data_IF_679225463062
#
_entry.id   IF_679225463062
#
_cell.length_a   1.000
_cell.length_b   1.000
_cell.length_c   1.000
_cell.angle_alpha   90.00
_cell.angle_beta   90.00
_cell.angle_gamma   90.00
#
_symmetry.space_group_name_H-M   'P 1'
#
loop_
_entity.id
_entity.type
_entity.pdbx_description
1 polymer ?
#
# COMPACT_ATOMS: atom_id res chain seq x y z
N UNK A 1 -23.91 8.96 29.30
CA UNK A 1 -23.56 9.85 27.98
C UNK A 1 -22.81 9.05 27.26
N UNK A 2 -23.36 8.37 25.72
CA UNK A 2 -22.38 7.35 25.03
C UNK A 2 -21.28 7.87 24.92
N UNK A 3 -20.58 8.45 24.63
CA UNK A 3 -19.57 9.18 24.57
C UNK A 3 -18.37 9.03 23.72
N UNK A 4 -18.66 7.75 23.53
CA UNK A 4 -16.70 7.29 22.24
C UNK A 4 -17.36 7.60 20.71
N UNK A 5 -16.55 8.95 20.55
CA UNK A 5 -16.73 9.48 19.32
C UNK A 5 -16.14 8.04 18.18
N UNK A 6 -16.75 8.33 16.97
CA UNK A 6 -16.28 7.83 16.08
C UNK A 6 -14.85 8.19 15.72
N UNK A 7 -13.88 7.20 15.54
CA UNK A 7 -12.59 7.25 14.63
C UNK A 7 -12.93 8.12 13.63
N UNK A 8 -13.03 8.98 13.30
CA UNK A 8 -12.81 9.79 11.64
C UNK A 8 -11.71 10.28 11.79
N UNK A 9 -11.27 10.40 10.63
CA UNK A 9 -9.90 10.06 10.00
C UNK A 9 -10.12 11.70 8.70
N UNK A 10 -9.84 12.70 8.30
CA UNK A 10 -9.74 13.76 7.54
C UNK A 10 -9.45 12.97 6.59
N UNK A 11 -8.48 12.97 6.42
CA UNK A 11 -7.50 12.27 5.37
C UNK A 11 -7.78 10.67 4.51
N UNK A 12 -8.39 10.23 5.37
CA UNK A 12 -8.80 8.41 5.07
C UNK A 12 -10.05 8.66 4.76
N UNK A 13 -10.60 8.47 4.22
CA UNK A 13 -12.48 8.39 4.06
C UNK A 13 -12.66 6.47 4.25
N UNK A 14 -11.78 5.77 3.55
CA UNK A 14 -12.16 4.29 3.54
C UNK A 14 -11.64 3.82 4.93
N UNK A 15 -11.35 4.15 5.37
CA UNK A 15 -10.53 3.56 7.35
C UNK A 15 -11.91 4.86 7.94
N UNK A 16 -11.88 6.00 7.74
CA UNK A 16 -13.52 6.25 8.53
C UNK A 16 -14.38 5.56 8.07
N UNK A 17 -15.14 5.06 6.84
CA UNK A 17 -15.94 4.01 7.16
C UNK A 17 -16.09 2.93 7.41
N UNK A 18 -15.12 2.58 7.66
CA UNK A 18 -14.56 1.19 7.88
C UNK A 18 -15.21 1.41 9.87
N UNK A 19 -14.77 2.36 10.20
CA UNK A 19 -14.41 2.76 11.56
C UNK A 19 -16.10 2.69 11.78
N UNK A 20 -16.71 3.67 11.14
CA UNK A 20 -18.27 3.60 11.19
C UNK A 20 -18.74 2.84 11.27
N UNK A 21 -18.72 1.81 9.84
CA UNK A 21 -19.56 0.41 9.83
C UNK A 21 -19.22 -0.26 11.24
N UNK A 22 -18.16 -0.81 11.95
CA UNK A 22 -17.61 -1.22 13.11
C UNK A 22 -18.69 -0.42 14.15
N UNK A 23 -18.76 0.69 14.10
CA UNK A 23 -19.16 1.35 15.78
C UNK A 23 -21.11 1.38 15.61
N UNK A 24 -21.35 0.85 14.53
CA UNK A 24 -22.68 0.93 14.18
C UNK A 24 -22.42 -1.12 14.30
N UNK A 25 -22.32 -1.75 14.13
CA UNK A 25 -22.18 -2.84 14.77
C UNK A 25 -22.21 -3.70 15.70
N UNK A 26 -21.18 -2.80 16.49
CA UNK A 26 -20.89 -2.54 18.43
C UNK A 26 -21.93 -2.25 18.83
N UNK A 27 -22.79 -1.07 18.49
CA UNK A 27 -23.97 -0.50 18.90
C UNK A 27 -25.16 -1.78 18.51
N UNK A 28 -25.46 -2.33 17.64
CA UNK A 28 -26.45 -3.11 17.62
C UNK A 28 -26.31 -4.44 18.29
N UNK A 29 -25.24 -4.82 18.74
CA UNK A 29 -24.77 -5.80 19.35
C UNK A 29 -24.97 -5.78 20.95
N UNK A 30 -24.55 -4.43 21.30
CA UNK A 30 -24.60 -3.75 22.44
C UNK A 30 -26.47 -3.71 23.04
N UNK A 31 -26.97 -3.20 22.08
CA UNK A 31 -28.32 -2.48 22.60
C UNK A 31 -29.66 -3.99 21.80
N UNK A 32 -28.70 -5.17 21.55
CA UNK A 32 -29.78 -6.03 20.82
C UNK A 32 -30.99 -6.33 21.89
N UNK A 33 -30.51 -6.61 22.82
CA UNK A 33 -30.86 -6.95 24.08
C UNK A 33 -31.50 -6.22 24.74
N UNK A 34 -31.34 -4.61 24.75
CA UNK A 34 -31.74 -3.56 25.44
C UNK A 34 -33.33 -3.60 25.59
N UNK A 35 -34.33 -3.72 24.11
CA UNK A 35 -35.46 -3.81 24.75
C UNK A 35 -36.40 -4.60 25.63
N UNK A 36 -36.01 -5.79 25.71
CA UNK A 36 -36.15 -6.80 26.95
C UNK A 36 -35.86 -6.27 27.98
N UNK A 37 -34.88 -6.26 28.44
CA UNK A 37 -34.51 -5.75 29.70
C UNK A 37 -34.79 -3.82 30.08
N UNK A 38 -35.15 -3.36 28.79
CA UNK A 38 -36.12 -2.34 29.25
C UNK A 38 -37.41 -2.80 29.88
N UNK A 39 -38.18 -3.54 29.55
CA UNK A 39 -39.42 -3.84 29.89
C UNK A 39 -39.56 -4.57 30.73
N UNK A 40 -38.50 -5.60 30.82
CA UNK A 40 -38.26 -6.64 32.52
C UNK A 40 -38.23 -5.18 33.60
N UNK A 41 -37.56 -4.34 33.51
CA UNK A 41 -37.31 -3.42 34.10
C UNK A 41 -37.95 -2.64 34.64
N UNK A 42 -39.15 -2.63 33.50
CA UNK A 42 -40.91 -1.81 34.30
C UNK A 42 -41.88 -2.33 34.54
N UNK A 43 -41.38 -3.79 34.40
CA UNK A 43 -42.54 -4.48 35.25
C UNK A 43 -42.29 -4.87 36.80
N UNK A 44 -40.95 -4.42 37.05
CA UNK A 44 -39.81 -4.47 38.30
C UNK A 44 -40.47 -3.19 38.72
N UNK A 45 -40.31 -2.32 38.14
CA UNK A 45 -40.41 -0.88 38.45
C UNK A 45 -42.36 -0.77 39.03
N UNK A 46 -43.06 -1.51 38.08
CA UNK A 46 -44.44 -1.19 38.40
C UNK A 46 -45.07 -2.11 39.39
N UNK A 47 -44.79 -3.37 39.87
CA UNK A 47 -44.89 -4.25 40.69
C UNK A 47 -44.47 -4.12 41.74
N UNK A 48 -42.41 -3.08 42.11
CA UNK A 48 -42.13 -3.08 43.21
C UNK A 48 -41.59 -4.50 43.49
N UNK A 49 -41.60 -5.66 43.04
CA UNK A 49 -40.96 -6.71 43.18
C UNK A 49 -40.20 -7.35 42.09
N UNK A 50 -39.07 -8.35 43.02
CA UNK A 50 -38.67 -8.79 42.51
C UNK A 50 -38.48 -10.09 43.09
N UNK A 51 -39.10 -11.63 42.67
CA UNK A 51 -38.74 -13.08 43.20
C UNK A 51 -39.88 -12.54 44.77
N UNK A 52 -40.83 -11.79 44.66
CA UNK A 52 -41.83 -11.73 45.73
C UNK A 52 -41.33 -10.94 46.92
N UNK A 53 -39.98 -10.68 46.77
CA UNK A 53 -39.66 -9.37 47.75
C UNK A 53 -39.43 -8.14 47.41
N UNK A 54 -39.81 -6.96 47.96
CA UNK A 54 -39.74 -5.60 47.88
C UNK A 54 -38.46 -5.18 47.32
N UNK A 55 -38.87 -4.24 46.84
CA UNK A 55 -37.30 -3.41 46.34
C UNK A 55 -37.87 -1.67 46.83
N UNK A 56 -36.65 -0.87 47.50
CA UNK A 56 -37.05 0.38 48.05
C UNK A 56 -37.30 1.33 46.54
N UNK A 57 -38.09 2.13 46.61
CA UNK A 57 -38.26 3.09 45.39
C UNK A 57 -37.36 3.93 45.43
N UNK A 58 -36.37 3.91 46.73
CA UNK A 58 -35.26 4.68 46.19
C UNK A 58 -34.18 4.44 45.56
N UNK A 59 -34.45 2.81 45.32
CA UNK A 59 -33.05 1.92 44.47
C UNK A 59 -33.60 2.58 43.32
N UNK A 60 -35.02 2.15 42.68
CA UNK A 60 -35.69 2.23 41.64
C UNK A 60 -35.73 3.33 40.55
N UNK A 61 -36.35 4.62 41.44
CA UNK A 61 -35.99 5.73 40.45
C UNK A 61 -34.63 6.37 39.92
N UNK A 62 -33.57 6.47 40.49
CA UNK A 62 -32.38 6.15 39.84
C UNK A 62 -32.49 5.52 38.63
N UNK A 63 -32.58 3.90 38.43
CA UNK A 63 -32.81 3.34 37.68
C UNK A 63 -33.62 3.90 36.54
N UNK A 64 -34.67 3.93 36.85
CA UNK A 64 -35.77 4.69 35.27
C UNK A 64 -35.26 5.32 34.88
N UNK A 65 -34.73 6.59 35.68
CA UNK A 65 -34.05 7.39 35.24
C UNK A 65 -32.94 7.28 33.90
N UNK A 66 -31.99 6.24 34.29
CA UNK A 66 -31.13 5.65 33.77
C UNK A 66 -31.60 4.83 32.50
N UNK A 67 -32.58 4.12 32.60
CA UNK A 67 -33.49 3.51 31.34
C UNK A 67 -34.10 4.68 30.55
N UNK A 68 -34.59 5.21 30.85
CA UNK A 68 -35.74 6.14 30.62
C UNK A 68 -34.65 7.14 29.13
N UNK A 69 -33.39 7.53 30.05
CA UNK A 69 -32.39 8.23 28.96
C UNK A 69 -31.76 7.08 27.89
N UNK A 70 -31.69 6.16 28.27
CA UNK A 70 -31.07 5.37 27.70
C UNK A 70 -31.76 4.26 26.41
N UNK A 71 -32.76 5.03 26.76
CA UNK A 71 -34.21 4.55 25.56
C UNK A 71 -34.49 5.81 24.63
N UNK A 72 -33.98 7.02 25.16
CA UNK A 72 -33.34 8.19 23.93
C UNK A 72 -32.40 8.04 23.08
N UNK A 73 -31.26 7.86 23.92
CA UNK A 73 -30.12 8.42 23.89
C UNK A 73 -29.38 6.96 23.02
N UNK A 74 -29.72 6.27 22.69
CA UNK A 74 -29.31 4.70 22.14
C UNK A 74 -29.82 5.13 20.42
N UNK A 75 -31.26 5.20 20.10
CA UNK A 75 -31.70 5.18 19.63
C UNK A 75 -30.78 6.48 18.36
N UNK A 76 -31.12 7.83 18.97
CA UNK A 76 -30.77 8.79 18.42
C UNK A 76 -28.89 8.93 17.86
N UNK A 77 -28.35 8.13 18.67
CA UNK A 77 -26.91 7.97 18.52
C UNK A 77 -26.54 7.40 17.15
N UNK A 78 -27.40 5.82 16.97
CA UNK A 78 -27.64 5.34 16.16
C UNK A 78 -27.82 5.60 14.64
N UNK A 79 -28.52 6.63 14.80
CA UNK A 79 -29.26 7.76 13.67
C UNK A 79 -28.31 8.81 13.77
N UNK A 80 -27.48 9.24 14.01
CA UNK A 80 -26.07 9.79 14.27
C UNK A 80 -24.94 8.96 13.18
N UNK A 81 -24.96 7.56 13.72
CA UNK A 81 -23.66 7.08 13.24
C UNK A 81 -24.72 6.46 11.51
N UNK A 82 -25.80 6.39 11.62
CA UNK A 82 -25.83 5.74 10.17
C UNK A 82 -25.95 7.72 8.75
N UNK A 83 -26.37 8.86 9.60
CA UNK A 83 -25.93 9.68 8.97
C UNK A 83 -24.20 10.00 8.48
N UNK A 84 -23.62 9.82 9.17
CA UNK A 84 -22.28 10.10 9.32
C UNK A 84 -21.41 9.05 8.53
N UNK A 85 -22.36 7.69 8.16
CA UNK A 85 -22.15 6.52 7.19
C UNK A 85 -22.84 6.68 5.75
N UNK A 86 -23.67 7.50 5.90
CA UNK A 86 -24.47 7.73 4.19
C UNK A 86 -22.95 9.15 3.83
N UNK A 87 -23.05 9.85 4.69
CA UNK A 87 -21.77 10.63 4.30
C UNK A 87 -20.37 10.38 3.98
N UNK A 88 -19.98 9.05 4.31
CA UNK A 88 -18.82 8.82 4.18
C UNK A 88 -18.84 7.84 2.98
N UNK A 89 -19.99 7.04 2.91
CA UNK A 89 -20.22 6.38 1.60
C UNK A 89 -20.24 6.86 0.51
N UNK A 90 -20.93 8.23 0.14
CA UNK A 90 -20.56 8.85 -0.70
C UNK A 90 -19.22 9.42 -1.35
N UNK A 91 -18.35 10.15 -0.07
CA UNK A 91 -17.11 10.50 -0.24
C UNK A 91 -16.20 9.39 -0.99
N UNK A 92 -16.09 8.08 -0.15
CA UNK A 92 -15.43 7.10 -0.83
C UNK A 92 -15.68 6.78 -1.82
N UNK A 93 -17.04 6.47 -2.55
CA UNK A 93 -17.49 6.42 -3.78
C UNK A 93 -17.00 7.15 -4.93
N UNK A 94 -16.47 8.63 -4.57
CA UNK A 94 -16.34 9.67 -5.07
C UNK A 94 -14.93 9.18 -5.16
N UNK A 95 -13.93 8.84 -4.07
CA UNK A 95 -12.54 9.00 -4.33
C UNK A 95 -12.18 7.83 -4.98
N UNK A 96 -12.24 6.81 -4.87
CA UNK A 96 -12.70 5.21 -5.34
C UNK A 96 -12.68 5.51 -6.86
N UNK A 97 -13.83 6.74 -7.50
CA UNK A 97 -14.20 6.75 -9.08
C UNK A 97 -12.62 7.36 -9.36
N UNK A 98 -12.43 8.59 -8.23
CA UNK A 98 -11.21 9.36 -8.74
C UNK A 98 -9.76 8.73 -9.13
N UNK A 99 -9.75 7.85 -8.16
CA UNK A 99 -8.28 6.61 -8.34
C UNK A 99 -8.12 5.62 -9.34
N UNK A 100 -9.74 5.27 -10.02
CA UNK A 100 -9.82 4.77 -11.04
C UNK A 100 -9.03 5.44 -12.32
N UNK A 101 -9.98 6.46 -12.21
CA UNK A 101 -9.42 7.70 -13.26
C UNK A 101 -8.35 8.08 -13.38
N UNK A 102 -7.53 8.22 -12.13
CA UNK A 102 -6.03 8.55 -12.66
C UNK A 102 -5.44 7.40 -12.82
N UNK A 103 -5.30 6.23 -12.28
CA UNK A 103 -5.02 5.29 -12.81
C UNK A 103 -4.83 5.05 -14.60
N UNK A 104 -6.50 5.14 -15.06
CA UNK A 104 -6.42 5.36 -16.45
C UNK A 104 -5.59 6.26 -17.21
N UNK A 105 -5.29 7.55 -16.23
CA UNK A 105 -4.50 8.88 -17.14
C UNK A 105 -3.67 7.96 -17.29
N UNK A 106 -2.63 7.78 -16.17
CA UNK A 106 -1.39 6.99 -15.84
C UNK A 106 -0.90 5.73 -17.17
N UNK A 107 -1.73 5.72 -18.11
CA UNK A 107 -1.43 4.13 -18.80
C UNK A 107 -0.24 4.89 -20.35
N UNK A 108 0.88 3.55 -19.86
CA UNK A 108 1.78 3.81 -20.62
C UNK A 108 2.34 2.97 -22.14
N UNK A 109 1.33 2.97 -22.46
CA UNK A 109 1.29 2.21 -23.59
C UNK A 109 -0.36 2.27 -24.24
N UNK A 110 -0.09 1.91 -25.84
CA UNK A 110 -1.56 1.27 -26.48
C UNK A 110 -2.20 0.25 -26.11
N UNK A 111 -1.23 -0.50 -25.56
CA UNK A 111 -2.15 -2.27 -24.78
C UNK A 111 -2.77 -1.76 -23.31
N UNK A 112 -2.08 -0.91 -22.39
CA UNK A 112 -2.43 -0.42 -21.39
C UNK A 112 -3.68 0.93 -21.38
N UNK A 113 -3.17 1.76 -22.24
CA UNK A 113 -5.06 1.96 -22.79
C UNK A 113 -5.59 1.87 -23.35
N UNK A 114 -5.86 1.01 -24.23
CA UNK A 114 -7.03 0.11 -24.63
C UNK A 114 -7.26 -0.93 -23.65
N UNK A 115 -6.77 -1.33 -22.47
CA UNK A 115 -7.24 -1.76 -21.14
C UNK A 115 -7.97 -1.11 -20.20
N UNK A 116 -7.60 0.34 -20.37
CA UNK A 116 -8.36 1.50 -18.96
C UNK A 116 -9.14 1.93 -20.05
N UNK A 117 -9.81 2.04 -21.36
CA UNK A 117 -10.78 2.11 -22.25
C UNK A 117 -11.77 1.04 -22.17
N UNK A 118 -11.54 -0.82 -21.95
CA UNK A 118 -12.43 -1.02 -21.60
C UNK A 118 -13.00 -1.39 -20.11
N UNK A 119 -12.14 -1.00 -19.20
CA UNK A 119 -12.15 -0.91 -18.18
C UNK A 119 -13.27 0.24 -18.02
N UNK A 120 -13.33 1.49 -18.54
CA UNK A 120 -13.80 3.05 -18.13
C UNK A 120 -15.32 2.63 -19.11
N UNK A 121 -15.33 1.50 -20.31
CA UNK A 121 -16.62 1.35 -20.77
C UNK A 121 -17.78 0.37 -19.63
N UNK A 122 -17.10 -0.51 -18.90
CA UNK A 122 -17.34 -1.26 -17.71
C UNK A 122 -18.15 -0.33 -16.89
N UNK A 123 -17.17 0.38 -16.47
CA UNK A 123 -17.54 1.43 -15.53
C UNK A 123 -19.15 2.17 -15.72
N UNK A 124 -18.84 2.97 -16.92
CA UNK A 124 -20.16 3.53 -18.02
C UNK A 124 -21.12 3.00 -17.95
N UNK A 125 -21.17 1.67 -18.39
CA UNK A 125 -22.08 0.79 -18.60
C UNK A 125 -22.63 0.25 -16.62
N UNK A 126 -22.21 0.56 -15.61
CA UNK A 126 -22.74 0.06 -14.29
C UNK A 126 -23.48 1.69 -13.74
N UNK A 127 -23.31 2.95 -14.47
CA UNK A 127 -24.04 4.26 -14.69
C UNK A 127 -23.57 5.23 -13.56
N UNK A 128 -22.39 5.36 -13.19
CA UNK A 128 -21.96 6.48 -12.10
C UNK A 128 -22.85 7.15 -11.30
N UNK A 129 -23.32 8.46 -12.46
CA UNK A 129 -24.29 8.66 -11.97
C UNK A 129 -25.71 8.77 -11.78
N UNK A 130 -26.36 7.39 -11.87
CA UNK A 130 -27.57 6.91 -11.77
C UNK A 130 -26.99 6.65 -10.26
N UNK A 131 -25.67 5.93 -9.61
CA UNK A 131 -24.85 5.40 -8.09
C UNK A 131 -24.98 6.68 -7.28
N UNK A 132 -24.27 8.03 -7.95
CA UNK A 132 -24.29 8.55 -6.94
C UNK A 132 -25.66 9.43 -6.61
N UNK A 133 -26.58 9.45 -7.62
CA UNK A 133 -28.18 9.82 -7.36
C UNK A 133 -28.92 9.05 -6.25
N UNK A 134 -28.64 7.69 -6.37
CA UNK A 134 -29.02 6.84 -5.42
C UNK A 134 -28.48 7.33 -3.84
N UNK A 135 -26.76 7.64 -4.03
CA UNK A 135 -26.52 7.71 -2.47
C UNK A 135 -26.89 9.36 -2.09
N UNK A 136 -27.09 10.09 -3.06
CA UNK A 136 -27.64 11.49 -2.74
C UNK A 136 -29.04 11.34 -1.87
N UNK A 137 -29.78 10.64 -2.50
CA UNK A 137 -31.04 10.42 -2.36
C UNK A 137 -31.13 9.58 -1.17
N UNK A 138 -30.11 8.40 -0.71
CA UNK A 138 -30.44 8.05 0.95
C UNK A 138 -29.41 8.93 1.82
N UNK A 139 -28.69 9.76 1.63
CA UNK A 139 -28.50 11.09 2.29
C UNK A 139 -29.20 11.92 2.74
N UNK A 140 -30.02 11.92 1.60
CA UNK A 140 -31.13 13.01 2.09
C UNK A 140 -32.42 12.84 3.04
N UNK A 141 -32.50 11.28 2.90
CA UNK A 141 -33.26 10.68 3.89
C UNK A 141 -32.82 10.51 5.15
N UNK A 142 -31.86 10.38 5.08
CA UNK A 142 -31.24 9.78 6.55
C UNK A 142 -31.38 11.47 7.11
N UNK A 143 -31.13 12.32 6.77
CA UNK A 143 -30.66 13.79 7.34
C UNK A 143 -31.81 14.21 7.11
N UNK A 144 -33.39 13.84 7.62
CA UNK A 144 -34.51 14.71 7.05
C UNK A 144 -35.09 15.05 8.47
N UNK A 145 -34.68 14.39 9.47
CA UNK A 145 -34.66 14.65 10.95
C UNK A 145 -33.50 15.29 11.36
N UNK A 146 -32.69 15.69 10.60
CA UNK A 146 -31.61 16.01 11.25
C UNK A 146 -31.43 17.82 11.35
N UNK A 147 -31.01 18.80 12.13
CA UNK A 147 -30.96 20.04 12.21
C UNK A 147 -30.56 20.73 10.76
N UNK A 148 -31.26 21.72 10.65
CA UNK A 148 -31.50 22.42 8.59
C UNK A 148 -30.26 22.76 8.38
N UNK A 149 -29.50 23.40 9.23
CA UNK A 149 -27.85 23.98 9.13
C UNK A 149 -27.35 22.83 8.47
N UNK A 150 -27.01 21.51 9.61
CA UNK A 150 -26.03 20.78 9.49
C UNK A 150 -26.47 19.63 7.90
N UNK A 151 -27.75 19.81 7.79
CA UNK A 151 -28.42 18.91 6.46
C UNK A 151 -27.75 19.80 4.73
N UNK A 152 -28.42 20.94 5.36
CA UNK A 152 -27.67 21.81 4.13
C UNK A 152 -26.80 21.70 3.84
N UNK A 153 -25.46 21.92 4.80
CA UNK A 153 -24.10 21.72 4.57
C UNK A 153 -24.05 20.63 4.12
N UNK A 154 -23.60 19.36 4.32
CA UNK A 154 -23.58 18.17 4.27
C UNK A 154 -24.51 17.76 2.98
N UNK A 155 -25.52 18.38 2.43
CA UNK A 155 -25.90 18.14 0.65
C UNK A 155 -25.39 18.75 0.12
N UNK A 156 -24.67 19.83 0.26
CA UNK A 156 -24.38 20.85 -0.07
C UNK A 156 -22.99 20.10 -0.83
N UNK A 157 -22.14 20.12 0.32
CA UNK A 157 -20.53 19.35 0.28
C UNK A 157 -21.14 18.23 -0.55
N UNK A 158 -21.80 17.29 -0.60
CA UNK A 158 -21.66 15.40 -0.75
C UNK A 158 -22.56 16.36 -2.56
N UNK A 159 -23.58 17.10 -2.46
CA UNK A 159 -24.08 17.21 -4.53
C UNK A 159 -22.66 17.54 -4.74
N UNK A 160 -22.05 18.41 -4.25
CA UNK A 160 -20.75 18.97 -5.44
C UNK A 160 -19.87 18.09 -5.35
N UNK A 161 -19.52 17.37 -4.62
CA UNK A 161 -18.66 16.35 -4.60
C UNK A 161 -19.11 15.11 -5.89
N UNK A 162 -19.82 14.95 -5.90
CA UNK A 162 -20.47 13.93 -6.57
C UNK A 162 -20.61 14.23 -8.29
N UNK A 163 -21.27 15.66 -8.10
CA UNK A 163 -21.82 15.81 -9.46
C UNK A 163 -20.26 16.09 -10.05
N UNK A 164 -19.35 17.60 -9.56
CA UNK A 164 -17.34 17.08 -10.06
C UNK A 164 -17.19 15.75 -10.17
N UNK A 165 -17.30 14.57 -9.51
CA UNK A 165 -17.06 13.92 -9.81
C UNK A 165 -17.63 13.06 -10.99
N UNK A 166 -18.47 12.98 -11.36
CA UNK A 166 -19.32 12.40 -12.10
C UNK A 166 -19.10 13.11 -14.05
N UNK A 167 -18.70 14.45 -13.62
CA UNK A 167 -18.76 15.62 -14.63
C UNK A 167 -17.23 14.88 -15.09
N UNK A 168 -16.03 15.14 -13.89
CA UNK A 168 -14.86 14.33 -14.47
C UNK A 168 -15.08 13.15 -15.54
N UNK A 169 -15.47 12.37 -15.01
CA UNK A 169 -15.62 10.57 -15.38
C UNK A 169 -16.11 11.19 -16.76
N UNK A 170 -17.11 11.85 -17.07
CA UNK A 170 -17.89 11.93 -18.50
C UNK A 170 -16.38 12.29 -19.06
N UNK A 171 -15.91 14.02 -19.28
CA UNK A 171 -14.90 14.29 -19.94
C UNK A 171 -13.83 13.30 -19.79
N UNK A 172 -13.52 12.23 -19.06
CA UNK A 172 -11.99 11.57 -19.21
C UNK A 172 -11.92 10.68 -20.25
N UNK A 173 -13.61 10.24 -20.80
CA UNK A 173 -13.32 9.50 -22.16
C UNK A 173 -12.75 10.19 -23.61
N UNK A 174 -13.20 11.29 -24.35
CA UNK A 174 -12.34 11.90 -24.73
C UNK A 174 -10.60 12.10 -24.83
N UNK A 175 -10.40 12.41 -23.52
CA UNK A 175 -9.07 12.33 -22.88
C UNK A 175 -8.00 10.95 -23.18
N UNK A 176 -8.54 10.12 -22.79
CA UNK A 176 -8.18 8.56 -23.21
C UNK A 176 -8.26 7.81 -24.14
N UNK A 177 -9.08 8.30 -25.53
CA UNK A 177 -9.07 8.43 -26.95
C UNK A 177 -8.38 9.58 -27.61
N UNK A 178 -8.08 10.11 -26.92
CA UNK A 178 -6.50 11.27 -28.08
C UNK A 178 -5.42 10.83 -27.60
N UNK A 179 -5.19 10.27 -25.98
CA UNK A 179 -4.26 9.50 -25.54
C UNK A 179 -3.33 8.26 -26.20
N UNK A 180 -4.60 7.56 -26.50
CA UNK A 180 -4.87 6.14 -27.68
C UNK A 180 -3.84 6.67 -28.63
N UNK A 181 -4.31 7.59 -29.64
CA UNK A 181 -3.78 8.35 -30.80
C UNK A 181 -2.20 8.68 -30.37
N UNK A 182 -2.04 9.06 -29.35
CA UNK A 182 -0.44 9.89 -29.69
C UNK A 182 0.51 8.28 -29.24
N UNK A 183 0.06 7.61 -28.07
CA UNK A 183 0.69 6.40 -27.85
C UNK A 183 0.60 5.64 -29.80
N UNK A 184 -0.02 5.06 -30.38
CA UNK A 184 -0.41 4.84 -31.46
C UNK A 184 0.88 5.37 -32.18
N UNK A 185 0.64 6.85 -32.55
CA UNK A 185 2.11 7.48 -33.13
C UNK A 185 3.18 7.20 -32.77
N UNK A 186 3.34 7.21 -31.27
CA UNK A 186 4.54 7.51 -30.80
C UNK A 186 5.13 5.69 -31.09
N UNK A 187 4.61 4.82 -30.77
CA UNK A 187 4.84 3.77 -30.82
C UNK A 187 5.40 2.80 -32.12
N UNK A 188 4.55 3.44 -33.21
CA UNK A 188 4.45 2.87 -34.64
C UNK A 188 6.05 3.85 -34.76
N UNK A 189 5.77 4.84 -34.92
CA UNK A 189 7.44 5.34 -34.96
C UNK A 189 8.81 4.83 -34.73
N UNK A 190 8.14 4.43 -33.36
CA UNK A 190 9.89 3.86 -32.81
C UNK A 190 10.36 2.62 -32.78
N UNK A 191 9.00 1.73 -33.02
CA UNK A 191 9.27 1.15 -34.30
C UNK A 191 10.02 0.70 -35.14
N UNK A 192 9.41 1.60 -36.44
CA UNK A 192 10.00 1.78 -37.28
C UNK A 192 11.52 2.11 -36.95
N UNK A 193 12.26 2.88 -36.22
CA UNK A 193 13.43 3.46 -36.03
C UNK A 193 13.56 1.86 -35.13
N UNK A 194 13.74 0.89 -34.14
CA UNK A 194 13.74 0.09 -34.01
C UNK A 194 13.86 -1.29 -34.71
N UNK A 195 13.47 -1.30 -35.75
CA UNK A 195 13.64 -2.31 -36.77
C UNK A 195 14.83 -1.72 -37.66
N UNK A 196 14.98 -0.71 -37.95
CA UNK A 196 16.20 0.05 -38.74
C UNK A 196 17.40 -0.69 -37.89
N UNK A 197 17.18 -0.04 -36.90
CA UNK A 197 18.41 -0.24 -35.91
C UNK A 197 18.99 -1.73 -35.39
N UNK A 198 17.87 -2.43 -35.41
CA UNK A 198 18.10 -4.34 -35.36
C UNK A 198 18.58 -4.27 -36.61
N UNK A 199 18.34 -4.04 -37.65
CA UNK A 199 19.12 -4.64 -39.22
C UNK A 199 20.54 -4.27 -39.08
N UNK A 200 20.46 -2.90 -38.88
CA UNK A 200 21.96 -2.11 -38.92
C UNK A 200 22.92 -3.11 -38.06
N UNK A 201 22.69 -3.42 -36.72
CA UNK A 201 23.26 -4.19 -35.58
C UNK A 201 23.90 -5.50 -36.01
N UNK A 202 22.49 -6.44 -36.71
CA UNK A 202 22.83 -7.44 -37.19
C UNK A 202 23.54 -7.51 -38.54
N UNK A 203 23.50 -6.66 -39.49
CA UNK A 203 23.75 -6.49 -40.89
C UNK A 203 25.54 -5.94 -40.40
N UNK A 204 25.80 -5.39 -39.48
CA UNK A 204 27.12 -4.45 -38.82
C UNK A 204 27.16 -3.43 -40.33
N UNK A 205 26.01 -2.90 -40.92
CA UNK A 205 26.22 -1.85 -41.28
C UNK A 205 25.55 -1.11 -41.38
N UNK A 206 26.08 0.61 -41.33
CA UNK A 206 25.25 1.64 -40.99
C UNK A 206 23.75 2.07 -42.13
N UNK A 207 22.84 1.23 -41.19
CA UNK A 207 21.39 1.65 -42.49
C UNK A 207 20.64 2.95 -41.75
N UNK A 208 21.59 3.26 -40.79
CA UNK A 208 20.64 4.58 -40.31
C UNK A 208 20.76 5.93 -41.49
N UNK A 209 19.79 6.41 -41.74
CA UNK A 209 19.52 7.81 -42.60
C UNK A 209 19.54 9.06 -42.35
N UNK A 210 18.88 10.29 -42.58
CA UNK A 210 18.33 11.03 -42.31
C UNK A 210 16.75 11.30 -42.03
N UNK A 211 16.03 10.26 -42.28
CA UNK A 211 14.44 9.98 -42.55
C UNK A 211 14.57 9.27 -40.81
N UNK A 212 15.76 8.76 -40.20
CA UNK A 212 15.29 8.16 -39.15
C UNK A 212 15.52 9.40 -38.15
N UNK A 213 16.89 10.25 -38.22
CA UNK A 213 16.39 11.43 -37.27
C UNK A 213 15.35 11.91 -37.59
N UNK A 214 14.60 12.54 -38.78
CA UNK A 214 13.74 13.08 -38.55
C UNK A 214 12.23 11.86 -37.92
N UNK A 215 12.26 10.89 -38.02
CA UNK A 215 11.41 9.89 -37.40
C UNK A 215 11.54 10.27 -35.80
N UNK A 216 12.69 10.15 -35.19
CA UNK A 216 13.21 10.27 -33.89
C UNK A 216 13.05 11.89 -33.33
N UNK A 217 12.85 13.28 -34.61
CA UNK A 217 12.51 14.10 -33.93
C UNK A 217 10.92 14.16 -34.10
N UNK A 218 10.71 13.38 -34.74
CA UNK A 218 8.61 12.99 -34.39
C UNK A 218 8.34 12.88 -33.29
N UNK A 219 9.34 11.44 -32.84
CA UNK A 219 8.97 10.91 -31.76
C UNK A 219 8.84 11.77 -30.06
N UNK A 220 10.33 12.61 -30.76
CA UNK A 220 9.94 13.90 -29.71
C UNK A 220 8.94 14.88 -29.44
N UNK A 221 8.88 14.83 -30.81
CA UNK A 221 7.04 16.11 -30.98
C UNK A 221 5.68 15.20 -30.45
N UNK A 222 5.95 13.64 -30.47
CA UNK A 222 4.39 12.90 -29.72
C UNK A 222 4.58 13.12 -28.41
N UNK A 223 6.28 13.36 -27.78
CA UNK A 223 6.65 13.34 -26.98
C UNK A 223 5.91 14.50 -25.76
N UNK A 224 6.07 15.37 -26.17
CA UNK A 224 5.74 17.18 -26.15
C UNK A 224 4.15 16.64 -25.85
N UNK A 225 3.48 16.37 -26.95
CA UNK A 225 1.75 16.26 -26.95
C UNK A 225 1.75 15.55 -25.52
N UNK A 226 1.93 13.92 -25.68
CA UNK A 226 1.56 12.65 -24.46
C UNK A 226 2.13 14.05 -23.43
N UNK A 227 3.25 14.49 -23.32
CA UNK A 227 3.44 15.10 -22.08
C UNK A 227 2.58 16.62 -21.24
N UNK A 228 1.63 16.82 -22.70
CA UNK A 228 0.11 17.45 -21.81
C UNK A 228 -0.96 17.14 -21.54
N UNK A 229 -0.90 15.61 -21.81
CA UNK A 229 -1.93 14.29 -21.42
C UNK A 229 -0.97 13.44 -20.41
N UNK A 230 -0.05 13.64 -19.96
CA UNK A 230 0.91 12.79 -19.11
C UNK A 230 1.26 13.23 -18.01
N UNK A 231 1.04 12.17 -16.70
CA UNK A 231 1.47 12.44 -15.52
C UNK A 231 3.35 12.57 -15.45
N UNK A 232 3.91 12.60 -14.41
CA UNK A 232 5.30 12.29 -14.44
C UNK A 232 5.24 10.86 -15.32
N UNK A 233 4.67 9.88 -14.75
CA UNK A 233 5.47 8.41 -14.94
C UNK A 233 5.31 8.11 -16.35
N UNK A 234 4.64 8.89 -17.40
CA UNK A 234 4.34 8.83 -18.05
C UNK A 234 5.40 9.20 -19.25
N UNK A 235 5.31 10.73 -18.86
CA UNK A 235 7.08 11.54 -19.28
C UNK A 235 8.05 10.65 -19.02
N UNK A 236 8.03 9.93 -18.21
CA UNK A 236 9.75 9.15 -17.58
C UNK A 236 9.66 7.72 -18.62
N UNK A 237 8.33 7.38 -18.98
CA UNK A 237 8.54 6.37 -19.91
C UNK A 237 8.99 6.67 -21.20
N UNK A 238 8.04 7.50 -21.95
CA UNK A 238 8.37 8.52 -23.14
C UNK A 238 9.73 8.58 -23.00
N UNK A 239 10.63 9.43 -22.81
CA UNK A 239 11.74 10.06 -22.28
C UNK A 239 12.68 8.58 -22.08
N UNK A 240 12.95 7.75 -21.18
CA UNK A 240 13.40 6.49 -21.18
C UNK A 240 13.23 5.96 -22.50
N UNK A 241 12.65 5.57 -23.03
CA UNK A 241 12.54 5.29 -24.71
C UNK A 241 13.04 5.51 -25.53
N UNK A 242 12.98 7.00 -25.66
CA UNK A 242 13.92 8.09 -26.76
C UNK A 242 15.28 8.36 -26.32
N UNK A 243 15.78 7.71 -25.24
CA UNK A 243 16.92 8.21 -24.48
C UNK A 243 17.73 6.86 -25.24
N UNK A 244 16.96 5.49 -24.85
CA UNK A 244 17.58 4.46 -25.39
C UNK A 244 18.10 4.25 -26.68
N UNK A 245 16.80 4.74 -27.66
CA UNK A 245 16.63 4.94 -29.08
C UNK A 245 17.68 5.98 -29.50
N UNK A 246 17.89 7.05 -28.99
CA UNK A 246 19.07 7.91 -29.08
C UNK A 246 20.27 7.22 -28.77
N UNK A 247 21.14 7.04 -27.43
CA UNK A 247 21.96 6.14 -27.64
C UNK A 247 22.18 4.35 -28.56
N UNK A 248 21.53 4.10 -28.83
CA UNK A 248 21.82 3.05 -29.77
C UNK A 248 21.89 3.61 -31.15
N UNK A 249 21.25 4.23 -31.89
CA UNK A 249 21.59 5.47 -33.19
C UNK A 249 23.18 5.73 -33.11
N UNK A 250 23.66 6.00 -31.86
CA UNK A 250 24.70 6.59 -31.58
C UNK A 250 25.72 5.31 -31.64
N UNK A 251 25.80 4.55 -30.96
CA UNK A 251 26.45 3.26 -30.74
C UNK A 251 26.51 2.73 -32.08
N UNK A 252 25.71 2.47 -33.34
CA UNK A 252 25.88 2.09 -34.24
C UNK A 252 26.90 3.35 -35.22
N UNK A 253 26.33 4.35 -35.35
CA UNK A 253 27.97 5.18 -35.86
C UNK A 253 28.90 5.29 -35.47
N UNK A 254 29.31 4.80 -34.20
CA UNK A 254 30.67 4.45 -33.35
C UNK A 254 30.87 3.01 -34.02
N UNK A 255 30.24 1.75 -34.32
CA UNK A 255 30.88 0.65 -34.67
C UNK A 255 31.28 0.35 -36.07
N UNK A 256 30.56 1.26 -36.94
CA UNK A 256 30.94 0.91 -38.68
C UNK A 256 32.23 2.48 -38.66
N UNK A 257 33.36 1.45 -38.89
CA UNK A 257 34.57 2.73 -39.65
C UNK A 257 33.95 3.78 -40.42
N UNK A 258 34.29 4.97 -40.68
CA UNK A 258 34.00 6.00 -41.68
C UNK A 258 35.17 5.60 -42.90
N UNK A 259 35.41 4.08 -43.01
CA UNK A 259 36.57 4.00 -44.13
C UNK A 259 35.76 3.25 -45.20
N UNK A 260 35.05 4.05 -46.11
CA UNK A 260 34.69 3.82 -47.40
C UNK A 260 34.68 4.83 -48.29
N UNK A 261 35.74 5.90 -48.15
CA UNK A 261 35.54 6.76 -48.83
C UNK A 261 36.74 7.15 -50.07
N UNK A 262 37.98 6.37 -49.75
CA UNK A 262 38.71 5.96 -50.67
C UNK A 262 39.55 4.86 -51.10
N UNK A 263 38.23 4.62 -51.78
CA UNK A 263 38.89 3.47 -53.28
C UNK A 263 38.26 4.29 -54.64
N UNK A 264 38.78 4.84 -54.96
CA UNK A 264 38.17 4.95 -56.69
C UNK A 264 39.34 6.57 -57.15
N UNK A 265 40.33 6.13 -56.63
CA UNK A 265 40.86 6.54 -57.81
C UNK A 265 42.76 6.18 -57.92
N UNK A 266 42.87 5.91 -58.89
CA UNK A 266 44.46 5.63 -59.36
C UNK A 266 45.39 4.63 -59.29
N UNK A 267 45.19 3.80 -60.19
CA UNK A 267 46.04 3.04 -60.82
C UNK A 267 47.09 3.24 -61.02
N UNK A 268 48.55 2.78 -60.24
CA UNK A 268 49.51 2.98 -61.21
C UNK A 268 50.72 1.72 -59.93
N UNK A 269 51.07 0.96 -60.70
CA UNK A 269 52.28 -0.09 -60.08
C UNK A 269 53.21 -0.06 -60.31
N UNK A 270 54.35 -1.03 -59.99
CA UNK A 270 54.75 -1.19 -58.96
C UNK A 270 56.76 -1.33 -58.32
N UNK A 271 56.92 -2.34 -57.42
CA UNK A 271 57.79 -3.19 -57.28
C UNK A 271 58.93 -2.74 -56.15
N UNK A 272 59.20 -4.19 -55.16
CA UNK A 272 60.63 -4.06 -54.29
C UNK A 272 60.63 -3.94 -53.05
N UNK A 273 60.04 -4.76 -52.22
CA UNK A 273 61.29 -5.84 -51.85
C UNK A 273 61.67 -6.18 -50.41
N UNK A 274 61.44 -6.57 -49.01
CA UNK A 274 62.05 -7.63 -49.12
C UNK A 274 61.80 -7.93 -47.45
N UNK A 275 61.84 -9.16 -47.61
CA UNK A 275 61.83 -10.30 -45.68
C UNK A 275 60.43 -10.67 -45.07
N UNK A 276 60.11 -11.61 -44.91
CA UNK A 276 60.10 -12.30 -44.48
C UNK A 276 60.89 -12.52 -43.35
N UNK A 277 60.17 -12.78 -42.21
CA UNK A 277 60.61 -13.92 -40.87
C UNK A 277 59.03 -13.95 -39.98
N UNK A 278 58.60 -15.55 -40.13
CA UNK A 278 58.05 -16.39 -39.59
C UNK A 278 58.82 -16.73 -38.34
N UNK A 279 58.01 -16.22 -36.98
CA UNK A 279 58.41 -17.16 -35.41
C UNK A 279 57.19 -16.90 -34.78
N UNK A 280 56.52 -18.11 -34.51
CA UNK A 280 55.34 -18.91 -34.08
C UNK A 280 56.54 -19.46 -32.72
N UNK A 281 56.96 -19.46 -31.22
CA UNK A 281 55.39 -19.73 -31.19
C UNK A 281 55.41 -18.57 -29.40
N UNK A 282 54.11 -18.47 -28.91
CA UNK A 282 54.09 -19.44 -27.71
C UNK A 282 53.03 -19.31 -27.25
N UNK A 283 51.99 -20.12 -26.85
CA UNK A 283 50.66 -19.81 -26.10
C UNK A 283 50.53 -19.18 -24.88
N UNK A 284 49.14 -18.60 -24.31
CA UNK A 284 49.07 -18.31 -23.23
C UNK A 284 50.02 -17.03 -22.78
N UNK A 285 48.59 -15.93 -23.00
CA UNK A 285 47.36 -15.52 -21.81
C UNK A 285 46.75 -14.34 -22.22
N UNK A 286 45.33 -14.91 -22.36
CA UNK A 286 44.02 -13.83 -22.98
C UNK A 286 43.96 -12.74 -21.75
N UNK A 287 44.72 -11.98 -22.13
CA UNK A 287 44.15 -10.42 -21.42
C UNK A 287 42.27 -10.34 -21.34
N UNK A 288 41.81 -11.10 -20.16
CA UNK A 288 40.80 -10.73 -19.96
C UNK A 288 40.72 -10.23 -18.72
N UNK A 289 40.24 -8.70 -19.80
CA UNK A 289 39.20 -7.57 -18.90
C UNK A 289 38.01 -8.52 -18.02
N UNK A 290 38.37 -7.87 -17.17
CA UNK A 290 37.80 -8.87 -16.26
C UNK A 290 36.01 -8.45 -16.33
N UNK A 291 35.46 -9.49 -16.66
CA UNK A 291 33.90 -9.77 -16.58
C UNK A 291 34.20 -10.29 -15.10
N UNK A 292 33.35 -9.63 -14.17
CA UNK A 292 33.62 -10.00 -12.50
C UNK A 292 33.30 -11.36 -12.78
N UNK A 293 33.81 -12.73 -12.86
CA UNK A 293 33.03 -13.18 -11.86
C UNK A 293 32.82 -13.10 -10.51
N UNK A 294 31.21 -12.92 -10.30
CA UNK A 294 30.84 -13.42 -9.17
C UNK A 294 30.68 -15.01 -9.24
N UNK A 295 30.45 -15.71 -8.01
CA UNK A 295 30.63 -17.33 -8.07
C UNK A 295 29.54 -18.12 -9.08
N UNK A 296 29.45 -19.15 -8.80
CA UNK A 296 27.50 -19.76 -8.92
C UNK A 296 26.62 -19.24 -7.71
N UNK A 297 26.99 -17.66 -7.21
CA UNK A 297 26.29 -17.04 -6.27
C UNK A 297 24.72 -16.85 -6.74
N UNK A 298 23.61 -17.08 -5.67
CA UNK A 298 22.61 -17.29 -6.00
C UNK A 298 22.09 -15.83 -6.29
N UNK A 299 20.84 -16.06 -7.33
CA UNK A 299 20.01 -15.00 -7.78
C UNK A 299 19.62 -13.64 -7.12
N UNK A 300 19.58 -12.28 -7.52
CA UNK A 300 18.70 -11.54 -6.21
C UNK A 300 17.42 -12.12 -5.51
N UNK A 301 16.92 -12.70 -6.44
CA UNK A 301 15.71 -13.37 -6.08
C UNK A 301 15.89 -14.39 -4.91
N UNK A 302 17.02 -15.22 -5.33
CA UNK A 302 16.92 -16.17 -4.14
C UNK A 302 18.12 -15.88 -2.95
N UNK A 303 18.58 -15.05 -3.19
CA UNK A 303 19.27 -13.94 -1.79
C UNK A 303 18.02 -13.41 -1.22
N UNK A 304 17.04 -12.74 -1.63
CA UNK A 304 16.30 -12.60 -1.49
C UNK A 304 14.91 -13.32 -0.50
N UNK A 305 14.40 -14.34 -1.36
CA UNK A 305 13.78 -15.57 -0.46
C UNK A 305 14.75 -16.27 0.90
N UNK A 306 16.45 -16.24 0.69
CA UNK A 306 16.82 -16.97 2.29
C UNK A 306 17.01 -15.73 2.96
N UNK A 307 17.00 -14.14 2.40
CA UNK A 307 16.87 -13.27 3.46
C UNK A 307 15.08 -13.35 3.96
N UNK A 308 14.55 -13.30 3.48
CA UNK A 308 12.74 -13.39 3.79
C UNK A 308 12.16 -14.15 4.45
N UNK A 309 12.85 -15.33 4.33
CA UNK A 309 12.91 -16.71 5.20
C UNK A 309 13.52 -16.99 6.45
N UNK A 310 14.78 -16.09 6.92
CA UNK A 310 14.97 -15.53 7.82
C UNK A 310 14.93 -14.38 8.75
N UNK A 311 13.99 -13.47 8.13
CA UNK A 311 12.97 -12.53 8.58
C UNK A 311 11.94 -13.15 9.36
N UNK A 312 10.83 -14.46 8.59
CA UNK A 312 10.01 -15.22 9.00
C UNK A 312 10.27 -15.57 9.98
N UNK A 313 11.12 -16.25 10.91
CA UNK A 313 11.55 -16.87 11.46
C UNK A 313 12.46 -16.12 12.65
N UNK A 314 12.08 -14.69 12.63
CA UNK A 314 12.97 -13.86 13.67
C UNK A 314 11.71 -14.16 14.58
N UNK A 315 12.78 -14.43 16.16
CA UNK A 315 11.98 -14.53 17.61
C UNK A 315 11.97 -13.03 18.47
N UNK A 316 11.12 -12.72 18.70
CA UNK A 316 11.27 -11.34 19.45
C UNK A 316 11.27 -11.10 20.92
N UNK A 317 12.08 -10.81 21.67
CA UNK A 317 11.83 -10.85 22.92
C UNK A 317 11.64 -10.22 23.97
N UNK A 318 12.12 -8.61 23.34
CA UNK A 318 11.47 -7.68 23.91
C UNK A 318 11.93 -6.53 23.16
N UNK A 319 11.39 -5.21 23.29
CA UNK A 319 11.43 -4.09 22.63
C UNK A 319 12.38 -3.35 21.70
N UNK A 320 13.57 -3.84 22.13
CA UNK A 320 14.86 -3.68 21.23
C UNK A 320 14.41 -4.24 20.30
N UNK A 321 14.67 -6.08 20.22
CA UNK A 321 14.12 -6.71 19.14
C UNK A 321 13.15 -6.85 18.51
N UNK A 322 12.16 -6.12 18.76
CA UNK A 322 10.85 -5.94 17.97
C UNK A 322 11.18 -4.56 17.17
N UNK A 323 11.68 -4.00 17.87
CA UNK A 323 12.30 -2.40 16.50
C UNK A 323 13.02 -3.07 15.77
N UNK A 324 14.05 -3.85 16.29
CA UNK A 324 15.04 -4.11 14.77
C UNK A 324 14.27 -5.42 14.16
N UNK A 325 13.73 -6.02 14.88
CA UNK A 325 12.87 -6.94 13.55
C UNK A 325 11.77 -6.30 12.79
N UNK A 326 11.27 -4.94 12.89
CA UNK A 326 11.06 -4.45 12.03
C UNK A 326 11.13 -3.84 11.29
N UNK A 327 12.51 -2.99 11.60
CA UNK A 327 13.14 -2.64 10.11
C UNK A 327 14.08 -3.32 9.65
N UNK A 328 13.98 -4.60 10.16
CA UNK A 328 14.83 -5.61 9.60
C UNK A 328 13.73 -5.96 8.02
N UNK A 329 12.44 -6.44 8.54
CA UNK A 329 11.22 -6.77 7.41
C UNK A 329 11.01 -5.62 6.69
N UNK A 330 11.44 -4.42 7.16
CA UNK A 330 11.13 -2.97 6.19
C UNK A 330 11.99 -3.00 5.18
N UNK A 331 13.45 -3.06 5.38
CA UNK A 331 14.11 -2.97 4.76
C UNK A 331 13.88 -4.44 3.84
N UNK A 332 13.79 -5.79 4.29
CA UNK A 332 13.52 -6.78 3.38
C UNK A 332 12.44 -6.21 2.37
N UNK A 333 11.63 -5.92 2.55
CA UNK A 333 10.65 -5.22 1.78
C UNK A 333 10.51 -4.21 1.09
N UNK A 334 11.61 -3.35 1.12
CA UNK A 334 11.82 -2.17 -0.11
C UNK A 334 12.98 -2.59 -0.86
N UNK A 335 12.74 -4.25 -1.21
CA UNK A 335 13.94 -4.72 -2.67
C UNK A 335 13.06 -5.42 -2.75
N UNK A 336 11.74 -5.61 -3.04
CA UNK A 336 11.01 -6.18 -3.60
C UNK A 336 10.59 -6.11 -4.87
N UNK A 337 10.42 -4.35 -4.98
CA UNK A 337 10.44 -3.84 -6.42
C UNK A 337 11.22 -4.33 -7.37
N UNK A 338 12.73 -4.44 -7.01
CA UNK A 338 13.96 -4.95 -7.38
C UNK A 338 13.94 -5.94 -8.02
N UNK A 339 13.29 -7.39 -7.15
CA UNK A 339 13.35 -8.87 -7.18
C UNK A 339 12.00 -8.66 -8.23
N UNK A 340 11.15 -8.28 -8.24
CA UNK A 340 10.08 -8.49 -9.37
C UNK A 340 10.79 -7.99 -10.39
N UNK A 341 11.67 -7.06 -10.93
CA UNK A 341 11.64 -7.42 -12.28
C UNK A 341 12.64 -7.88 -12.18
N UNK A 342 13.36 -8.37 -11.81
CA UNK A 342 14.28 -9.79 -11.99
C UNK A 342 13.24 -11.04 -12.00
N UNK A 343 12.46 -11.22 -11.48
CA UNK A 343 11.43 -12.39 -11.38
C UNK A 343 10.95 -12.22 -12.91
N UNK A 344 10.27 -10.93 -13.18
CA UNK A 344 9.55 -10.66 -14.28
C UNK A 344 10.45 -11.59 -15.54
N UNK A 345 11.81 -11.36 -15.42
CA UNK A 345 13.21 -11.04 -16.73
C UNK A 345 13.04 -12.56 -16.70
N UNK A 346 13.59 -13.58 -15.23
CA UNK A 346 13.30 -14.88 -15.27
C UNK A 346 12.47 -15.49 -16.01
N UNK A 347 11.29 -14.87 -15.65
CA UNK A 347 10.11 -15.86 -16.27
C UNK A 347 9.88 -15.60 -18.21
N UNK A 348 10.20 -14.67 -18.67
CA UNK A 348 10.71 -14.47 -19.60
C UNK A 348 11.81 -15.36 -20.63
N UNK A 349 12.81 -15.77 -19.87
CA UNK A 349 13.66 -16.49 -20.36
C UNK A 349 13.74 -18.23 -20.50
N UNK A 350 12.38 -18.68 -19.57
CA UNK A 350 11.67 -20.08 -20.00
C UNK A 350 12.89 -20.96 -19.12
N UNK A 351 13.40 -20.97 -18.23
CA UNK A 351 14.46 -21.89 -17.30
C UNK A 351 12.99 -22.46 -16.55
N UNK A 352 12.96 -23.82 -16.66
CA UNK A 352 12.20 -24.89 -15.95
C UNK A 352 12.60 -24.67 -14.72
N UNK A 353 13.64 -24.71 -13.85
CA UNK A 353 13.89 -24.89 -12.31
C UNK A 353 13.30 -23.34 -11.60
N UNK A 354 12.86 -22.47 -12.23
CA UNK A 354 12.12 -21.07 -11.12
C UNK A 354 11.11 -21.16 -10.91
N UNK A 355 10.03 -22.46 -11.12
CA UNK A 355 8.40 -21.87 -11.11
C UNK A 355 8.37 -21.87 -9.68
N UNK A 356 8.92 -23.17 -8.95
CA UNK A 356 8.87 -22.63 -7.95
C UNK A 356 9.46 -21.57 -7.01
N UNK A 357 10.56 -21.47 -6.80
CA UNK A 357 11.02 -20.17 -6.63
C UNK A 357 9.77 -18.49 -6.82
N UNK A 358 9.37 -18.84 -7.78
CA UNK A 358 8.67 -18.29 -8.41
C UNK A 358 7.17 -17.68 -7.38
N UNK A 359 6.39 -19.05 -7.50
CA UNK A 359 5.31 -19.38 -6.44
C UNK A 359 5.60 -18.86 -5.20
N UNK A 360 6.89 -19.29 -4.69
CA UNK A 360 7.04 -19.20 -3.13
C UNK A 360 7.70 -17.22 -2.85
N UNK A 361 8.09 -17.23 -3.66
CA UNK A 361 8.21 -15.57 -4.12
C UNK A 361 6.41 -14.65 -2.86
N UNK A 362 5.78 -15.37 -4.56
CA UNK A 362 4.54 -14.37 -3.65
C UNK A 362 3.92 -14.30 -2.27
N UNK A 363 3.68 -15.29 -2.33
CA UNK A 363 3.73 -16.16 -0.54
C UNK A 363 4.37 -15.51 0.24
N UNK A 364 5.80 -15.64 0.72
CA UNK A 364 6.41 -14.95 0.83
C UNK A 364 6.41 -13.42 1.26
N UNK A 365 6.19 -13.13 0.33
CA UNK A 365 5.84 -11.30 0.13
C UNK A 365 4.69 -10.96 0.64
N UNK A 366 3.23 -11.89 0.61
CA UNK A 366 2.35 -11.19 1.48
C UNK A 366 2.55 -12.02 3.17
N UNK A 367 3.11 -12.74 3.37
CA UNK A 367 3.48 -13.24 4.54
C UNK A 367 4.29 -12.29 5.55
N UNK A 368 5.37 -11.98 4.54
CA UNK A 368 6.04 -10.51 5.11
C UNK A 368 5.58 -9.57 5.26
N UNK A 369 4.44 -8.88 4.62
CA UNK A 369 3.89 -7.88 4.93
C UNK A 369 2.84 -8.18 6.10
N UNK A 370 2.16 -9.58 6.27
CA UNK A 370 1.32 -9.54 7.18
C UNK A 370 1.99 -9.64 8.64
N UNK A 371 3.23 -10.34 8.82
CA UNK A 371 4.03 -10.37 10.00
C UNK A 371 4.46 -8.98 10.26
N UNK A 372 4.87 -7.88 9.42
CA UNK A 372 5.10 -6.07 9.79
C UNK A 372 3.79 -6.06 10.29
N UNK A 373 2.47 -5.98 9.58
CA UNK A 373 1.97 -5.40 10.18
C UNK A 373 1.14 -6.02 11.63
N UNK A 374 1.21 -7.44 12.12
CA UNK A 374 1.27 -8.10 13.26
C UNK A 374 2.23 -7.14 14.48
N UNK A 375 3.63 -7.14 13.72
CA UNK A 375 4.53 -6.29 14.38
C UNK A 375 4.31 -4.64 15.09
N UNK A 376 3.77 -4.46 14.12
CA UNK A 376 3.14 -2.72 14.53
C UNK A 376 1.72 -2.47 15.09
N UNK A 377 1.11 -3.60 15.27
CA UNK A 377 0.21 -3.78 16.28
C UNK A 377 0.09 -4.03 17.46
N UNK A 378 1.34 -4.85 17.85
CA UNK A 378 2.15 -5.07 19.07
C UNK A 378 2.96 -4.78 19.63
N UNK A 379 3.43 -3.66 18.97
CA UNK A 379 4.62 -2.64 19.54
C UNK A 379 4.41 -1.81 20.38
N UNK A 380 2.86 -1.31 20.40
CA UNK A 380 2.14 -0.40 21.58
C UNK A 380 2.32 -1.61 22.97
N UNK A 381 2.35 -2.35 22.72
CA UNK A 381 1.55 -3.43 24.00
C UNK A 381 3.26 -3.41 24.57
N UNK A 382 4.31 -3.82 23.97
CA UNK A 382 5.82 -3.41 24.09
C UNK A 382 6.37 -1.80 24.82
N UNK A 383 5.83 -0.94 24.25
CA UNK A 383 6.28 0.18 24.97
C UNK A 383 5.02 0.55 26.17
N UNK A 384 4.08 -0.04 26.35
CA UNK A 384 3.84 0.26 27.36
C UNK A 384 3.83 -0.88 28.54
N UNK A 385 4.27 -2.06 28.51
CA UNK A 385 4.96 -2.76 29.04
C UNK A 385 6.26 -2.29 29.70
N UNK A 386 6.94 -1.73 28.90
CA UNK A 386 8.57 -1.14 29.61
C UNK A 386 8.17 0.42 30.49
N UNK A 387 7.73 1.14 29.58
CA UNK A 387 6.84 2.33 30.58
C UNK A 387 6.29 2.14 31.31
N UNK A 388 5.57 0.65 32.15
CA UNK A 388 4.77 0.52 33.40
C UNK A 388 6.56 -0.12 34.13
N UNK A 389 6.86 -1.18 33.74
CA UNK A 389 8.32 -1.30 34.03
C UNK A 389 9.19 -0.48 34.41
N UNK A 390 9.42 0.74 33.95
CA UNK A 390 10.34 2.15 34.07
C UNK A 390 9.60 2.54 35.35
N UNK A 391 8.37 3.02 35.69
CA UNK A 391 7.72 3.46 36.50
C UNK A 391 7.43 2.86 37.59
N UNK A 392 7.47 1.62 37.79
CA UNK A 392 8.07 1.03 39.04
C UNK A 392 9.10 0.73 39.69
N UNK A 393 10.21 0.36 38.74
CA UNK A 393 11.12 0.97 39.44
C UNK A 393 11.63 1.45 39.73
N UNK A 394 11.43 3.01 38.68
CA UNK A 394 12.09 4.19 39.57
C UNK A 394 11.40 4.63 40.22
N UNK A 395 10.14 3.93 41.13
CA UNK A 395 8.85 4.66 42.16
C UNK A 395 9.93 5.32 42.86
N UNK A 396 9.73 6.85 43.78
CA UNK A 396 10.81 6.89 44.61
C UNK A 396 10.60 6.33 45.94
N UNK A 397 11.63 6.05 46.97
CA UNK A 397 10.89 5.75 48.41
C UNK A 397 10.60 6.99 49.25
N UNK A 398 9.57 7.31 49.56
CA UNK A 398 9.67 8.45 50.01
C UNK A 398 8.56 8.33 50.85
N UNK A 399 9.38 8.04 51.76
CA UNK A 399 8.95 8.33 53.53
C UNK A 399 7.96 9.65 53.92
N UNK A 400 6.34 9.43 53.61
CA UNK A 400 5.85 9.28 54.71
C UNK A 400 4.55 10.25 53.79
N UNK A 401 3.31 9.74 54.43
CA UNK A 401 1.90 9.63 53.96
C UNK A 401 0.91 9.44 52.96
N UNK A 402 1.09 8.72 52.21
CA UNK A 402 0.36 8.35 50.99
C UNK A 402 0.41 6.63 50.90
N UNK A 403 0.64 6.13 51.65
CA UNK A 403 1.55 4.36 51.68
C UNK A 403 0.04 3.31 51.00
N UNK A 404 -0.83 3.69 51.42
CA UNK A 404 -1.89 2.81 50.58
C UNK A 404 -2.31 2.94 49.16
N UNK A 405 -2.42 4.00 49.34
CA UNK A 405 -3.05 4.99 47.54
C UNK A 405 -2.04 4.28 46.39
N UNK A 406 -0.75 4.49 46.95
CA UNK A 406 0.65 4.00 45.91
C UNK A 406 0.30 2.79 46.07
N UNK A 407 0.66 2.27 46.73
CA UNK A 407 0.31 0.55 46.43
C UNK A 407 -0.57 0.02 45.92
N UNK A 408 -1.52 0.60 45.98
CA UNK A 408 -2.67 0.29 44.87
C UNK A 408 -2.64 0.33 43.30
N UNK A 409 -1.74 1.97 43.36
CA UNK A 409 -1.35 2.31 42.09
C UNK A 409 -0.46 1.00 41.22
N UNK A 410 0.91 0.50 42.42
CA UNK A 410 1.88 -0.49 41.71
C UNK A 410 1.26 -1.42 41.39
N UNK A 411 0.58 -2.25 42.39
CA UNK A 411 -0.29 -3.37 42.12
C UNK A 411 -1.46 -2.95 40.70
N UNK A 412 -1.86 -2.15 40.36
CA UNK A 412 -2.28 -2.05 39.06
C UNK A 412 -1.45 -1.80 37.89
N UNK A 413 -0.22 -1.32 38.42
CA UNK A 413 0.85 -1.06 36.91
C UNK A 413 1.47 -3.09 36.81
N UNK A 414 1.61 -3.83 38.23
CA UNK A 414 1.86 -4.81 38.02
C UNK A 414 0.80 -5.53 37.35
N UNK A 415 -0.41 -5.55 37.34
CA UNK A 415 -1.55 -6.23 36.94
C UNK A 415 -2.03 -5.97 35.73
N UNK A 416 -1.35 -4.55 35.02
CA UNK A 416 -1.41 -4.54 33.41
C UNK A 416 -0.52 -5.11 32.92
N UNK A 417 0.78 -4.60 33.46
CA UNK A 417 1.80 -5.80 32.70
C UNK A 417 1.79 -7.22 32.72
N UNK A 418 1.03 -7.59 33.96
CA UNK A 418 0.76 -9.47 33.86
C UNK A 418 -0.58 -9.40 32.55
N UNK A 419 -1.25 -8.90 32.37
CA UNK A 419 -2.84 -8.59 31.21
C UNK A 419 -1.81 -8.46 30.44
N UNK A 420 -0.66 -7.55 29.61
CA UNK A 420 0.10 -7.55 28.10
C UNK A 420 1.20 -8.65 28.53
N UNK A 421 1.79 -9.38 28.99
CA UNK A 421 2.18 -10.74 28.88
C UNK A 421 1.03 -11.73 28.14
N UNK A 422 -0.16 -12.08 28.95
CA UNK A 422 -1.47 -12.84 28.83
C UNK A 422 -1.46 -12.63 27.27
N UNK A 423 -1.64 -11.12 26.82
CA UNK A 423 -1.73 -10.92 25.50
C UNK A 423 -0.77 -11.30 24.00
N UNK A 424 0.40 -11.04 25.10
CA UNK A 424 1.19 -11.41 24.30
C UNK A 424 1.79 -13.08 23.76
N UNK A 425 1.07 -13.44 25.28
CA UNK A 425 1.49 -15.23 25.16
C UNK A 425 0.08 -15.67 23.81
N UNK A 426 -0.61 -15.10 23.45
CA UNK A 426 -2.20 -15.66 22.88
C UNK A 426 -1.41 -16.45 21.87
N UNK A 427 -2.06 -17.70 21.49
CA UNK A 427 -1.71 -18.53 20.19
C UNK A 427 -1.17 -17.58 18.66
N UNK A 428 -2.14 -16.41 18.91
CA UNK A 428 -1.72 -15.60 17.09
C UNK A 428 -0.39 -15.33 17.14
N UNK A 429 0.47 -14.83 18.34
CA UNK A 429 2.16 -14.61 18.65
C UNK A 429 2.95 -15.50 18.86
N UNK A 430 2.34 -16.56 19.57
CA UNK A 430 3.07 -17.48 20.04
C UNK A 430 4.36 -18.33 18.98
N UNK A 431 4.14 -18.08 18.04
CA UNK A 431 4.93 -18.56 17.11
C UNK A 431 6.56 -17.73 16.30
N UNK A 432 6.07 -16.25 17.15
CA UNK A 432 7.20 -15.57 17.19
C UNK A 432 7.91 -14.26 18.32
N UNK A 433 7.25 -14.63 19.19
CA UNK A 433 7.16 -13.82 20.35
C UNK A 433 7.43 -14.79 21.47
N UNK A 434 8.44 -14.72 22.16
CA UNK A 434 9.55 -15.34 23.34
C UNK A 434 8.53 -14.38 24.23
N UNK A 435 8.24 -14.71 25.40
CA UNK A 435 7.58 -13.96 26.32
C UNK A 435 8.44 -14.22 27.63
N UNK A 436 8.84 -15.17 27.49
CA UNK A 436 10.25 -15.55 28.35
C UNK A 436 11.15 -14.82 29.44
N UNK A 437 11.51 -13.87 28.68
CA UNK A 437 12.52 -12.74 28.97
C UNK A 437 11.64 -11.37 29.48
N UNK A 438 10.35 -11.16 29.27
CA UNK A 438 9.34 -9.86 29.72
C UNK A 438 8.75 -10.79 31.46
N UNK A 439 8.62 -12.08 31.36
CA UNK A 439 7.91 -12.72 32.24
C UNK A 439 9.00 -12.69 33.40
N UNK A 440 10.49 -13.13 33.03
CA UNK A 440 11.36 -13.23 34.34
C UNK A 440 11.57 -11.69 34.55
N UNK A 441 11.43 -10.64 33.71
CA UNK A 441 11.26 -8.95 34.20
C UNK A 441 10.23 -9.27 35.07
N UNK A 442 9.34 -9.50 35.11
CA UNK A 442 8.17 -9.25 35.83
C UNK A 442 8.17 -9.61 36.81
N UNK A 443 8.57 -10.78 37.20
CA UNK A 443 8.62 -11.82 38.49
C UNK A 443 10.11 -11.33 39.30
N UNK A 444 10.97 -10.93 38.29
CA UNK A 444 11.74 -9.88 39.23
C UNK A 444 11.24 -8.79 40.00
N UNK A 445 10.75 -8.20 39.43
CA UNK A 445 9.98 -7.04 39.73
C UNK A 445 8.78 -6.95 40.47
N UNK A 446 8.13 -8.17 40.82
CA UNK A 446 7.16 -8.58 41.64
C UNK A 446 7.69 -8.45 42.94
N UNK A 447 9.20 -9.87 42.52
CA UNK A 447 9.78 -10.07 44.14
C UNK A 447 10.51 -9.10 44.26
N UNK A 448 10.57 -7.80 44.24
CA UNK A 448 11.37 -6.66 45.04
C UNK A 448 10.47 -5.75 45.13
N UNK A 449 8.71 -6.13 45.08
CA UNK A 449 7.85 -5.03 45.73
C UNK A 449 6.91 -5.59 46.57
N UNK A 450 7.28 -6.92 46.69
CA UNK A 450 6.97 -7.72 48.06
C UNK A 450 7.89 -7.66 49.09
#
# INVERSE_FOLDING_TARGET
MIQNPVDIRVDDVQLSLFNINESINHHKIHFSEFPYRSEQFQTIYLNGKVDEREIAMELLEPLKIRFDALAIAAPRHLQYLHRVQAHYQLLSNAEALNQKMERWKSSDSVAAIQKSLKEYKMEADSAPAKKFKRLLAHLKEVYSEAPVEEAHCVNKQCGNASLETVEKFQQLKPYLDELLKFWREFENTAAKIEDRITRSEHEKRNLIDEDDKELLRHCEKIRDDVARFGNDQIQQVVNNRLSELRKRISAIKRKVPTKVILHLQGNAAPEKAFRTKVTVPTCENIATTTLNTQSPGNSRLQEWLIMAHQQMSTVVTDLNSLEKAISQVTNCLREVQGVENERMALLKTRVANDEQSIGEYRKLRSDLQALLQHMKNVQPLFLSFEKNYDSVLNWPNNQDNEKENEESEKSDMINHMAFLLETLSRNEYKEWINCDFLQQRLDELIHRTK
#
